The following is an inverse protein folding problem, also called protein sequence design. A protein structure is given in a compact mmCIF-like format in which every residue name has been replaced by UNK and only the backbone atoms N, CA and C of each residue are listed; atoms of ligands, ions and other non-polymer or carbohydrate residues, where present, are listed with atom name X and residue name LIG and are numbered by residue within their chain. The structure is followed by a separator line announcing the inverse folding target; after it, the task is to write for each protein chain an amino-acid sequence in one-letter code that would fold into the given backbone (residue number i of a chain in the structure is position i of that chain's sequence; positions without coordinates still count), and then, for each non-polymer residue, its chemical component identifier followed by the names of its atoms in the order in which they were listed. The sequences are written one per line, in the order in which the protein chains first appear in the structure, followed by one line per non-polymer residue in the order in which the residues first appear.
data_IF_390126987858
#
_entry.id   IF_390126987858
#
_cell.length_a   1.000
_cell.length_b   1.000
_cell.length_c   1.000
_cell.angle_alpha   90.00
_cell.angle_beta   90.00
_cell.angle_gamma   90.00
#
_symmetry.space_group_name_H-M   'P 1'
#
loop_
_entity.id
_entity.type
_entity.pdbx_description
1 polymer ?
#
# COMPACT_ATOMS: atom_id res chain seq x y z
N UNK A 1 -0.26 23.06 -72.70
CA UNK A 1 -0.35 23.78 -71.60
C UNK A 1 -1.26 23.07 -71.11
N UNK A 2 -1.86 23.36 -69.90
CA UNK A 2 -3.07 23.08 -69.08
C UNK A 2 -2.75 21.41 -68.41
N UNK A 3 -2.74 21.61 -66.58
CA UNK A 3 -2.69 20.67 -65.84
C UNK A 3 -4.02 20.05 -65.26
N UNK A 4 -4.77 19.17 -65.30
CA UNK A 4 -5.10 18.65 -64.16
C UNK A 4 -5.59 17.27 -63.88
N UNK A 5 -4.92 16.36 -63.13
CA UNK A 5 -4.99 14.87 -62.67
C UNK A 5 -6.21 14.71 -61.60
N UNK A 6 -6.92 13.68 -61.99
CA UNK A 6 -8.04 13.13 -61.12
C UNK A 6 -7.33 11.72 -60.67
N UNK A 7 -6.18 11.32 -59.81
CA UNK A 7 -6.33 10.44 -59.27
C UNK A 7 -7.36 9.47 -58.07
N UNK A 8 -7.65 8.30 -58.51
CA UNK A 8 -8.48 8.21 -58.03
C UNK A 8 -7.67 6.61 -56.93
N UNK A 9 -7.55 6.80 -55.72
CA UNK A 9 -7.45 6.03 -54.80
C UNK A 9 -8.36 6.02 -53.43
N UNK A 10 -8.63 4.80 -52.72
CA UNK A 10 -9.27 4.28 -52.08
C UNK A 10 -8.71 2.95 -51.93
N UNK A 11 -8.54 2.46 -50.24
CA UNK A 11 -8.26 1.40 -49.92
C UNK A 11 -6.63 1.06 -49.47
N UNK A 12 -6.44 2.10 -48.31
CA UNK A 12 -5.27 1.03 -47.29
C UNK A 12 -5.79 1.66 -45.84
N UNK A 13 -6.21 0.18 -45.36
CA UNK A 13 -6.69 -0.03 -44.13
C UNK A 13 -5.96 -1.19 -43.58
N UNK A 14 -5.34 -0.85 -42.25
CA UNK A 14 -4.82 -1.16 -40.75
C UNK A 14 -3.99 -2.85 -40.87
N UNK A 15 -2.90 -2.77 -41.14
CA UNK A 15 -2.10 -3.20 -40.36
C UNK A 15 -2.37 -3.72 -38.93
N UNK A 16 -2.42 -5.24 -38.95
CA UNK A 16 -3.28 -6.40 -37.68
C UNK A 16 -1.94 -5.65 -36.35
N UNK A 17 -2.26 -4.72 -35.72
CA UNK A 17 -2.03 -5.15 -34.33
C UNK A 17 -3.11 -5.23 -33.63
N UNK A 18 -3.08 -6.27 -33.03
CA UNK A 18 -4.24 -6.79 -31.83
C UNK A 18 -3.77 -8.66 -31.30
N UNK A 19 -2.83 -8.82 -30.48
CA UNK A 19 -3.00 -9.83 -29.28
C UNK A 19 -1.60 -9.52 -28.40
N UNK A 20 -1.81 -8.68 -27.44
CA UNK A 20 -1.61 -8.91 -26.37
C UNK A 20 -2.81 -8.38 -25.32
N UNK A 21 -3.63 -7.85 -25.17
CA UNK A 21 -4.50 -7.27 -24.16
C UNK A 21 -5.34 -9.13 -23.28
N UNK A 22 -4.85 -10.12 -23.80
CA UNK A 22 -5.87 -11.27 -23.66
C UNK A 22 -4.90 -12.34 -22.11
N UNK A 23 -4.28 -11.89 -21.24
CA UNK A 23 -3.96 -12.32 -19.80
C UNK A 23 -4.18 -11.48 -18.60
N UNK A 24 -5.21 -10.69 -19.00
CA UNK A 24 -5.98 -9.88 -17.54
C UNK A 24 -6.77 -10.92 -17.09
N UNK A 25 -6.81 -12.20 -16.70
CA UNK A 25 -7.34 -12.91 -15.77
C UNK A 25 -7.53 -12.23 -14.83
N UNK A 26 -8.93 -12.67 -14.25
CA UNK A 26 -9.37 -12.21 -13.07
C UNK A 26 -8.83 -12.71 -12.09
N UNK A 27 -7.76 -12.89 -11.63
CA UNK A 27 -6.90 -13.02 -10.34
C UNK A 27 -7.18 -11.72 -9.31
N UNK A 28 -7.40 -12.67 -8.37
CA UNK A 28 -7.95 -11.34 -7.18
C UNK A 28 -6.28 -10.70 -7.11
N UNK A 29 -6.72 -9.85 -6.31
CA UNK A 29 -5.35 -8.45 -6.05
C UNK A 29 -4.50 -9.29 -5.33
N UNK A 30 -3.25 -8.88 -5.50
CA UNK A 30 -2.13 -9.05 -4.55
C UNK A 30 -2.19 -8.47 -3.45
N UNK A 31 -2.19 -9.44 -2.12
CA UNK A 31 -2.07 -8.79 -0.64
C UNK A 31 -0.69 -9.36 -0.06
N UNK A 32 -0.35 -8.81 1.35
CA UNK A 32 0.43 -9.39 2.30
C UNK A 32 0.41 -10.50 3.13
N UNK A 33 -0.45 -10.67 2.60
CA UNK A 33 -1.18 -11.93 3.26
C UNK A 33 -0.35 -13.26 3.62
N UNK A 34 0.41 -13.78 2.70
CA UNK A 34 2.06 -14.44 2.43
C UNK A 34 3.29 -13.93 3.63
N UNK A 35 3.29 -12.80 2.93
CA UNK A 35 4.53 -12.08 3.57
C UNK A 35 4.20 -12.01 4.96
N UNK A 36 3.21 -11.45 5.48
CA UNK A 36 2.86 -11.41 6.86
C UNK A 36 3.04 -12.26 8.17
N UNK A 37 3.24 -14.12 7.48
CA UNK A 37 3.66 -14.86 8.20
C UNK A 37 4.96 -15.00 8.30
N UNK A 38 5.89 -14.75 7.42
CA UNK A 38 7.28 -14.34 7.70
C UNK A 38 8.29 -12.81 8.22
N UNK A 39 7.08 -11.87 7.95
CA UNK A 39 7.69 -11.08 8.57
C UNK A 39 6.90 -10.14 9.07
N UNK A 40 5.77 -10.00 9.47
CA UNK A 40 5.08 -9.30 10.87
C UNK A 40 5.16 -10.65 12.02
N UNK A 41 4.81 -9.10 13.52
CA UNK A 41 4.85 -9.08 14.39
C UNK A 41 3.69 -9.85 14.58
N UNK A 42 3.80 -11.64 14.91
CA UNK A 42 2.21 -11.59 15.77
C UNK A 42 2.47 -10.78 17.56
N UNK A 43 0.73 -10.22 17.12
CA UNK A 43 0.40 -9.68 18.57
C UNK A 43 0.32 -10.09 19.58
N UNK A 44 0.92 -10.01 20.76
CA UNK A 44 0.82 -10.43 22.20
C UNK A 44 -0.93 -9.66 22.47
N UNK A 45 -1.83 -10.62 22.47
CA UNK A 45 -2.75 -10.36 23.53
C UNK A 45 -2.55 -9.76 24.89
N UNK A 46 -3.24 -8.36 24.86
CA UNK A 46 -3.50 -7.67 26.19
C UNK A 46 -3.90 -8.66 26.60
N UNK A 47 -3.75 -8.95 27.99
CA UNK A 47 -4.57 -9.81 29.15
C UNK A 47 -6.03 -9.79 29.15
N UNK A 48 -6.37 -11.09 28.53
CA UNK A 48 -7.43 -11.34 29.30
C UNK A 48 -7.29 -13.07 29.05
N UNK A 49 -7.52 -13.87 30.23
CA UNK A 49 -7.99 -14.92 30.82
C UNK A 49 -7.74 -16.38 30.42
N UNK A 50 -7.08 -17.32 30.22
CA UNK A 50 -6.29 -18.49 29.95
C UNK A 50 -7.72 -19.31 29.66
N UNK A 51 -8.36 -19.25 28.48
CA UNK A 51 -8.99 -19.96 27.94
C UNK A 51 -9.10 -20.41 26.45
N UNK A 52 -8.46 -21.18 25.44
CA UNK A 52 -8.68 -21.38 24.17
C UNK A 52 -7.39 -20.21 23.17
N UNK A 53 -6.31 -20.95 23.61
CA UNK A 53 -5.44 -19.83 22.16
C UNK A 53 -3.98 -20.62 21.93
N UNK A 54 -4.84 -21.15 20.56
CA UNK A 54 -4.40 -21.21 19.56
C UNK A 54 -4.90 -20.83 17.72
N UNK A 55 -6.22 -21.13 17.71
CA UNK A 55 -6.71 -20.75 16.34
C UNK A 55 -6.72 -19.03 16.70
N UNK A 56 -7.37 -18.30 17.53
CA UNK A 56 -7.35 -17.45 17.53
C UNK A 56 -6.04 -16.49 17.77
N UNK A 57 -4.89 -16.19 18.00
CA UNK A 57 -3.65 -16.30 18.07
C UNK A 57 -3.08 -15.91 16.27
N UNK A 58 -3.19 -17.34 15.88
CA UNK A 58 -3.35 -17.44 14.30
C UNK A 58 -4.04 -16.53 13.75
N UNK A 59 -5.31 -16.46 13.88
CA UNK A 59 -6.37 -15.84 13.79
C UNK A 59 -5.82 -14.38 13.50
N UNK A 60 -5.74 -13.55 14.68
CA UNK A 60 -4.98 -12.58 14.84
C UNK A 60 -4.16 -11.99 13.68
N UNK A 61 -2.58 -12.84 13.51
CA UNK A 61 -2.17 -12.42 12.38
C UNK A 61 -2.04 -12.41 10.91
N UNK A 62 -3.43 -13.52 10.86
CA UNK A 62 -4.33 -13.40 9.85
C UNK A 62 -4.90 -12.49 9.30
N UNK A 63 -5.33 -11.37 10.10
CA UNK A 63 -5.89 -9.68 9.59
C UNK A 63 -5.06 -8.79 9.67
N UNK A 64 -3.65 -8.97 10.05
CA UNK A 64 -2.74 -7.99 10.76
C UNK A 64 -2.17 -7.12 9.10
N UNK A 65 -2.42 -8.08 7.78
CA UNK A 65 -2.15 -7.38 6.53
C UNK A 65 -3.31 -7.08 5.84
N UNK A 66 -4.86 -6.75 6.41
CA UNK A 66 -5.93 -6.27 6.12
C UNK A 66 -6.29 -4.76 6.92
N UNK A 67 -6.64 -4.20 5.91
CA UNK A 67 -7.52 -2.89 6.12
C UNK A 67 -8.09 -2.86 7.94
N UNK A 68 -7.80 -1.92 8.52
CA UNK A 68 -8.55 -2.06 9.99
C UNK A 68 -8.37 -0.15 10.53
N UNK A 69 -9.58 0.06 11.06
CA UNK A 69 -9.66 1.12 11.63
C UNK A 69 -8.82 1.64 13.11
N UNK A 70 -8.18 0.70 13.63
CA UNK A 70 -7.82 0.32 15.23
C UNK A 70 -6.09 0.66 14.76
N UNK A 71 -6.04 1.46 15.19
CA UNK A 71 -4.37 1.49 15.72
C UNK A 71 -3.35 0.66 15.98
N UNK A 72 -2.30 0.69 15.29
CA UNK A 72 -1.50 -0.23 15.63
C UNK A 72 -0.81 -0.10 17.52
N UNK A 73 -0.26 -1.24 18.29
CA UNK A 73 0.28 -1.02 19.33
C UNK A 73 1.37 -1.39 19.09
N UNK A 74 2.03 -2.24 17.88
CA UNK A 74 3.33 -2.39 17.71
C UNK A 74 3.31 -2.77 16.27
N UNK A 75 4.70 -2.29 15.94
CA UNK A 75 5.23 -2.79 14.66
C UNK A 75 4.44 -3.58 13.89
N UNK A 76 3.74 -3.71 12.90
CA UNK A 76 3.89 -4.52 11.77
C UNK A 76 5.37 -5.31 11.91
N UNK A 77 6.65 -5.11 11.40
CA UNK A 77 7.70 -5.64 11.04
C UNK A 77 8.31 -6.22 12.35
N UNK A 78 8.65 -7.53 12.37
CA UNK A 78 9.20 -8.14 13.53
C UNK A 78 10.68 -7.39 14.04
N UNK A 79 11.59 -7.17 12.45
CA UNK A 79 13.20 -6.59 12.49
C UNK A 79 12.61 -5.18 13.24
N UNK A 80 11.99 -5.16 13.74
CA UNK A 80 11.51 -3.43 15.16
C UNK A 80 11.03 -3.71 15.98
N UNK A 81 10.93 -5.08 16.28
CA UNK A 81 10.82 -5.96 17.37
C UNK A 81 12.04 -5.51 18.13
N UNK A 82 12.28 -4.97 19.51
CA UNK A 82 13.27 -4.98 20.55
C UNK A 82 14.06 -3.58 20.27
N UNK A 83 13.20 -2.72 19.50
CA UNK A 83 13.97 -1.32 19.08
C UNK A 83 13.05 -0.06 19.26
N UNK A 84 12.64 -0.24 20.97
CA UNK A 84 11.59 0.62 21.26
C UNK A 84 11.32 1.88 20.59
N UNK A 85 12.54 2.83 20.31
CA UNK A 85 12.31 4.01 20.11
C UNK A 85 11.37 4.07 18.62
N UNK A 86 12.17 3.02 17.80
CA UNK A 86 12.01 2.84 16.12
C UNK A 86 10.38 2.34 16.16
N UNK A 87 10.37 1.24 17.14
CA UNK A 87 8.83 0.87 17.05
C UNK A 87 7.73 1.68 17.56
N UNK A 88 8.36 2.78 18.65
CA UNK A 88 6.56 3.78 18.59
C UNK A 88 6.99 4.64 17.98
N UNK A 89 7.89 4.67 17.24
CA UNK A 89 7.58 5.56 15.44
C UNK A 89 6.79 5.02 14.49
N UNK A 90 6.90 3.96 14.52
CA UNK A 90 6.00 3.09 13.87
C UNK A 90 4.72 2.93 13.98
N UNK A 91 4.29 2.83 15.57
CA UNK A 91 2.72 3.05 16.04
C UNK A 91 2.36 4.71 15.49
N UNK A 92 3.18 5.54 15.73
CA UNK A 92 2.99 6.80 15.47
C UNK A 92 2.02 6.99 13.88
N UNK A 93 3.47 6.67 13.21
CA UNK A 93 2.73 6.34 11.80
C UNK A 93 1.64 6.19 11.52
N UNK A 94 1.46 5.16 12.30
CA UNK A 94 0.12 4.11 11.70
C UNK A 94 -1.03 5.11 12.31
N UNK A 95 -0.96 5.92 13.39
CA UNK A 95 -2.18 6.74 13.80
C UNK A 95 -2.34 7.65 12.80
N UNK A 96 -0.95 8.54 12.12
CA UNK A 96 -0.96 9.56 11.36
C UNK A 96 -1.78 9.04 9.83
N UNK A 97 -1.36 7.52 9.32
CA UNK A 97 -1.95 6.97 8.43
C UNK A 97 -3.18 7.21 8.40
N UNK A 98 -3.71 6.46 9.71
CA UNK A 98 -5.52 6.79 9.83
C UNK A 98 -5.29 8.33 9.90
N UNK A 99 -5.04 9.35 10.40
CA UNK A 99 -5.75 10.05 10.88
C UNK A 99 -5.71 10.96 8.73
N UNK A 100 -4.61 10.93 8.10
CA UNK A 100 -4.69 11.21 7.19
C UNK A 100 -5.92 10.64 6.09
N UNK A 101 -6.11 9.19 6.31
CA UNK A 101 -7.05 8.55 5.56
C UNK A 101 -8.50 8.97 6.09
N UNK A 102 -8.49 9.70 7.26
CA UNK A 102 -10.04 10.44 7.80
C UNK A 102 -10.29 8.51 8.58
N UNK A 103 -9.85 7.78 8.62
CA UNK A 103 -10.13 6.41 9.28
C UNK A 103 -10.44 6.85 11.46
N UNK A 104 -9.61 8.15 11.63
CA UNK A 104 -9.55 7.88 12.73
C UNK A 104 -9.82 9.86 12.41
N UNK A 105 -10.85 10.62 13.95
CA UNK A 105 -10.81 11.91 14.16
C UNK A 105 -10.04 12.49 14.19
N UNK A 106 -9.72 13.66 13.24
CA UNK A 106 -8.50 14.66 13.37
C UNK A 106 -8.80 15.79 14.45
N UNK A 107 -8.28 16.76 15.32
CA UNK A 107 -8.54 18.12 15.72
C UNK A 107 -8.43 19.08 14.46
N UNK A 108 -9.60 20.20 14.25
CA UNK A 108 -9.86 20.64 13.30
C UNK A 108 -8.71 21.68 13.38
N UNK A 109 -7.44 21.85 13.49
CA UNK A 109 -6.54 22.38 13.41
C UNK A 109 -4.88 21.77 12.71
N UNK A 110 -4.95 20.42 12.34
CA UNK A 110 -4.37 19.86 12.02
C UNK A 110 -4.44 19.55 10.45
N UNK A 111 -3.36 20.14 9.41
CA UNK A 111 -3.65 19.93 7.90
C UNK A 111 -3.07 18.92 7.43
N UNK A 112 -3.33 18.23 6.28
CA UNK A 112 -2.80 17.60 5.22
C UNK A 112 -1.53 17.54 5.28
N UNK A 113 -0.49 18.29 5.35
CA UNK A 113 0.80 18.68 5.28
C UNK A 113 1.58 18.30 6.77
N UNK A 114 1.32 18.57 7.38
CA UNK A 114 1.47 18.07 9.13
C UNK A 114 1.57 16.65 9.19
N UNK A 115 0.02 16.04 8.42
CA UNK A 115 0.08 14.34 8.77
C UNK A 115 1.31 13.86 7.67
N UNK A 116 1.53 14.12 6.61
CA UNK A 116 2.55 13.74 5.83
C UNK A 116 3.91 14.21 6.42
N UNK A 117 4.27 15.20 7.15
CA UNK A 117 5.49 15.51 7.83
C UNK A 117 5.75 14.15 9.09
N UNK A 118 4.80 13.90 9.73
CA UNK A 118 4.51 12.59 11.06
C UNK A 118 4.61 11.77 10.00
N UNK A 119 4.13 11.32 8.88
CA UNK A 119 4.44 9.58 8.17
C UNK A 119 5.44 9.67 7.51
N UNK A 120 6.70 10.99 7.13
CA UNK A 120 7.26 11.01 6.35
C UNK A 120 8.97 11.33 6.79
N UNK A 121 8.50 11.80 8.17
CA UNK A 121 10.10 12.69 9.04
C UNK A 121 10.98 11.32 9.24
N UNK A 122 10.09 10.13 9.97
CA UNK A 122 10.76 8.88 9.99
C UNK A 122 11.61 7.53 9.34
N UNK A 123 10.83 7.89 8.07
CA UNK A 123 11.69 6.55 7.34
C UNK A 123 12.80 7.63 6.27
N UNK A 124 12.21 8.66 6.37
CA UNK A 124 14.16 9.86 5.63
C UNK A 124 14.77 9.41 6.38
N UNK A 125 15.10 9.52 7.76
CA UNK A 125 15.88 9.10 8.96
C UNK A 125 16.17 7.73 8.93
N UNK A 126 15.12 7.30 8.98
CA UNK A 126 15.70 5.45 9.08
C UNK A 126 15.18 4.65 8.70
N UNK A 127 15.97 4.09 7.45
CA UNK A 127 15.99 2.91 6.32
C UNK A 127 15.25 2.08 7.20
N UNK A 128 15.13 1.53 7.82
CA UNK A 128 14.17 0.39 8.76
C UNK A 128 12.80 0.74 8.64
N UNK A 129 12.53 1.76 8.57
CA UNK A 129 11.11 2.46 8.59
C UNK A 129 10.20 2.58 7.64
N UNK A 130 11.11 2.41 5.95
CA UNK A 130 10.58 2.68 5.44
C UNK A 130 9.63 1.25 4.59
N UNK A 131 10.34 0.46 4.85
CA UNK A 131 9.40 -0.97 4.79
C UNK A 131 8.32 -1.40 5.23
N UNK A 132 8.12 -0.68 6.81
CA UNK A 132 7.09 -0.65 7.68
C UNK A 132 6.13 0.11 7.23
N UNK A 133 6.49 1.41 6.39
CA UNK A 133 5.23 2.38 5.88
C UNK A 133 4.56 1.66 4.94
N UNK A 134 5.46 1.03 4.09
CA UNK A 134 4.87 0.14 2.69
C UNK A 134 4.38 -0.78 3.21
N UNK A 135 4.06 -1.20 3.97
CA UNK A 135 3.55 -2.19 4.74
C UNK A 135 2.33 -1.77 5.71
N UNK A 136 2.25 -0.71 6.34
CA UNK A 136 0.99 0.15 6.73
C UNK A 136 0.14 0.74 5.45
N UNK A 137 0.51 1.25 4.33
CA UNK A 137 -0.07 1.78 3.40
C UNK A 137 -0.65 0.70 2.65
N UNK A 138 -0.01 -0.23 2.37
CA UNK A 138 -0.33 -1.97 1.40
C UNK A 138 -1.46 -2.53 2.60
N UNK A 139 -1.67 -2.73 3.80
CA UNK A 139 -2.57 -3.01 4.65
C UNK A 139 -3.62 -1.95 4.63
N UNK A 140 -3.59 -0.86 4.47
CA UNK A 140 -4.56 0.13 4.45
C UNK A 140 -5.59 -0.05 3.32
N UNK A 141 -4.81 -0.13 2.06
CA UNK A 141 -5.32 -0.44 0.99
C UNK A 141 -5.96 -1.78 0.38
N UNK A 142 -5.81 -2.81 1.45
CA UNK A 142 -6.14 -4.61 1.16
C UNK A 142 -7.58 -4.38 2.03
N UNK A 143 -8.78 -4.46 1.11
CA UNK A 143 -10.08 -4.95 1.58
C UNK A 143 -10.61 -3.25 2.03
N UNK A 144 -10.18 -2.25 1.82
CA UNK A 144 -10.22 -0.84 2.19
C UNK A 144 -12.05 -0.75 1.41
N UNK A 145 -13.11 -0.69 2.29
CA UNK A 145 -14.41 -0.36 1.45
C UNK A 145 -15.07 0.98 1.70
N UNK A 146 -14.15 1.93 2.44
CA UNK A 146 -14.03 3.07 2.20
C UNK A 146 -13.52 3.96 1.29
N UNK A 147 -13.86 4.61 -0.21
CA UNK A 147 -13.30 4.56 -1.49
C UNK A 147 -12.55 6.13 -0.95
N UNK A 148 -13.16 6.94 -0.40
CA UNK A 148 -12.40 8.43 -0.14
C UNK A 148 -11.12 7.98 0.46
N UNK A 149 -11.41 6.89 2.02
CA UNK A 149 -10.08 6.14 2.66
C UNK A 149 -9.46 6.02 1.83
N UNK A 150 -9.66 5.32 0.56
CA UNK A 150 -8.59 3.93 0.09
C UNK A 150 -8.24 5.56 -1.06
N UNK A 151 -8.67 6.30 -1.38
CA UNK A 151 -8.53 7.17 -2.38
C UNK A 151 -6.56 8.21 -1.54
N UNK A 152 -7.28 8.26 -0.35
CA UNK A 152 -6.14 9.05 0.59
C UNK A 152 -4.95 8.26 0.65
N UNK A 153 -5.43 6.88 0.61
CA UNK A 153 -3.89 5.78 1.10
C UNK A 153 -3.38 5.80 -0.01
N UNK A 154 -4.11 5.87 -1.58
CA UNK A 154 -3.38 6.26 -2.79
C UNK A 154 -2.47 7.28 -3.07
N UNK A 155 -3.17 8.10 -2.59
CA UNK A 155 -1.89 9.36 -2.31
C UNK A 155 -0.90 9.44 -1.60
N UNK A 156 -0.57 8.59 0.09
CA UNK A 156 0.02 8.15 0.63
C UNK A 156 1.01 7.16 -0.07
N UNK A 157 0.75 6.46 -0.90
CA UNK A 157 1.37 5.49 -1.90
C UNK A 157 2.17 6.32 -2.38
N UNK A 158 1.95 7.24 -3.52
CA UNK A 158 1.98 8.01 -4.39
C UNK A 158 3.46 8.76 -4.30
N UNK A 159 3.37 9.33 -2.74
CA UNK A 159 4.23 10.10 -1.81
C UNK A 159 5.52 9.47 -1.29
N UNK A 160 5.20 8.27 -0.90
CA UNK A 160 6.15 7.14 -0.62
C UNK A 160 6.72 6.78 -1.64
N UNK A 161 6.21 6.14 -2.63
CA UNK A 161 6.93 5.94 -3.52
C UNK A 161 7.94 7.55 -4.01
N UNK A 162 7.91 8.17 -4.46
CA UNK A 162 8.62 9.49 -5.20
C UNK A 162 9.99 9.77 -3.86
N UNK A 163 9.53 9.41 -2.72
CA UNK A 163 10.48 9.71 -1.59
C UNK A 163 11.80 9.14 -1.33
N UNK A 164 11.11 7.71 -1.39
CA UNK A 164 12.23 6.86 -0.98
C UNK A 164 11.92 5.18 -1.66
N UNK A 165 13.14 4.46 -2.11
CA UNK A 165 12.54 2.84 -2.40
C UNK A 165 12.46 2.27 -0.86
N UNK A 166 11.61 1.00 -1.18
CA UNK A 166 11.63 -0.33 -0.51
C UNK A 166 12.96 -0.58 -0.37
N UNK A 167 12.83 -1.71 0.55
CA UNK A 167 14.30 -2.89 0.41
C UNK A 167 14.03 -3.79 -0.65
N UNK A 168 14.70 -4.45 -0.91
CA UNK A 168 14.96 -5.46 -1.82
C UNK A 168 13.78 -6.60 -1.25
N UNK A 169 13.55 -7.13 -0.52
CA UNK A 169 13.15 -8.10 0.50
C UNK A 169 11.72 -7.57 0.33
N UNK A 170 11.28 -6.43 0.31
CA UNK A 170 9.76 -6.22 0.11
C UNK A 170 9.23 -5.64 -1.46
N UNK A 171 10.04 -5.12 -2.29
CA UNK A 171 10.40 -4.59 -3.43
C UNK A 171 9.32 -5.35 -4.17
N UNK A 172 8.98 -6.68 -4.16
CA UNK A 172 9.16 -7.60 -5.08
C UNK A 172 7.33 -7.96 -4.74
N UNK A 173 7.02 -7.82 -3.36
CA UNK A 173 6.00 -7.63 -3.09
C UNK A 173 4.96 -6.38 -3.18
N UNK A 174 5.99 -4.66 -3.31
CA UNK A 174 5.06 -3.98 -3.10
C UNK A 174 4.72 -3.80 -4.81
N UNK A 175 5.82 -4.40 -5.96
CA UNK A 175 5.63 -4.23 -7.35
C UNK A 175 4.33 -5.55 -7.44
N UNK A 176 4.22 -6.15 -7.27
CA UNK A 176 2.91 -7.22 -7.19
C UNK A 176 1.49 -6.86 -7.09
N UNK A 177 2.08 -5.79 -5.79
CA UNK A 177 0.60 -5.29 -5.07
C UNK A 177 0.64 -4.33 -6.09
N UNK A 178 1.01 -3.16 -6.72
CA UNK A 178 0.88 -2.30 -7.53
C UNK A 178 0.58 -2.75 -8.93
N UNK A 179 0.92 -3.63 -9.69
CA UNK A 179 1.03 -3.91 -10.74
C UNK A 179 -0.79 -4.56 -10.61
N UNK A 180 -1.20 -5.28 -9.61
CA UNK A 180 -3.15 -6.23 -9.78
C UNK A 180 -3.87 -5.03 -9.19
N UNK A 181 -3.52 -4.01 -9.08
CA UNK A 181 -4.46 -2.68 -8.87
C UNK A 181 -4.93 -2.01 -9.81
N UNK A 182 -6.03 -1.23 -9.92
CA UNK A 182 -6.39 -1.01 -11.03
C UNK A 182 -6.71 0.60 -11.30
N UNK A 183 -6.36 0.95 -10.24
CA UNK A 183 -5.64 2.86 -9.92
C UNK A 183 -5.11 3.32 -10.21
N UNK A 184 -5.06 3.89 -11.03
CA UNK A 184 -4.44 5.07 -11.70
C UNK A 184 -2.64 5.80 -10.83
N UNK A 185 -2.78 5.83 -9.81
CA UNK A 185 -1.76 6.67 -9.14
C UNK A 185 -0.73 5.26 -8.95
N UNK A 186 -1.66 3.72 -9.00
CA UNK A 186 -0.84 2.59 -9.04
C UNK A 186 0.04 2.16 -10.23
N UNK A 187 -0.25 2.63 -11.40
CA UNK A 187 0.85 2.36 -12.00
C UNK A 187 1.99 3.62 -12.35
N UNK A 188 1.72 4.97 -11.66
CA UNK A 188 2.45 5.79 -11.48
C UNK A 188 3.07 5.25 -10.26
N UNK A 189 3.22 4.66 -9.89
CA UNK A 189 3.89 4.51 -8.01
C UNK A 189 4.92 3.39 -9.04
N UNK A 190 5.18 2.82 -9.82
CA UNK A 190 5.80 1.78 -10.29
C UNK A 190 6.94 2.44 -10.98
N UNK A 191 6.92 3.96 -11.68
CA UNK A 191 8.24 4.11 -12.45
C UNK A 191 9.76 4.77 -11.76
#
# INVERSE_FOLDING_TARGET
ALFKEEGIFEKGANRSQSSNASIASTRKPHTLQMYAQDHFSATPRQSISRRNSMTAARRAITDLWRHSRDPLKLPLLRKLMGKDELAAEACYISVAILKYMGDLPVRKQKYSNELTDQIFDGPLKHEILRDEVYCQLMKQLTDNRNSISEERGWELMWLATGLFACSPGLLKELSMFLRTRRHPVAADSLQ
#
